data_IF_537748414623
#
_entry.id   IF_537748414623
#
_cell.length_a   1.000
_cell.length_b   1.000
_cell.length_c   1.000
_cell.angle_alpha   90.00
_cell.angle_beta   90.00
_cell.angle_gamma   90.00
#
_symmetry.space_group_name_H-M   'P 1'
#
loop_
_entity.id
_entity.type
_entity.pdbx_description
1 polymer ?
#
# COMPACT_ATOMS: atom_id res chain seq x y z
N UNK A 1 39.19 38.98 -55.88
CA UNK A 1 38.40 37.82 -55.75
C UNK A 1 39.32 36.89 -54.40
N UNK A 2 38.69 36.66 -53.39
CA UNK A 2 38.83 35.90 -51.72
C UNK A 2 38.22 34.59 -52.51
N UNK A 3 39.06 33.37 -52.81
CA UNK A 3 38.78 32.17 -52.98
C UNK A 3 38.64 31.44 -51.78
N UNK A 4 37.14 30.88 -51.40
CA UNK A 4 36.53 30.04 -50.14
C UNK A 4 37.14 28.74 -50.44
N UNK A 5 37.78 28.28 -49.62
CA UNK A 5 38.17 27.09 -49.57
C UNK A 5 36.92 25.91 -49.24
N UNK A 6 37.37 24.84 -49.52
CA UNK A 6 35.96 23.89 -49.28
C UNK A 6 35.69 23.73 -48.04
N UNK A 7 34.54 23.39 -47.46
CA UNK A 7 34.31 23.07 -46.03
C UNK A 7 35.18 21.83 -45.90
N UNK A 8 36.13 21.73 -44.59
CA UNK A 8 36.56 20.47 -44.24
C UNK A 8 35.91 19.00 -43.93
N UNK A 9 36.27 17.61 -43.94
CA UNK A 9 35.22 16.42 -44.29
C UNK A 9 35.04 16.86 -42.49
N UNK A 10 34.16 16.83 -42.06
CA UNK A 10 33.49 16.54 -40.50
C UNK A 10 33.96 14.61 -40.30
N UNK A 11 34.90 15.07 -39.92
CA UNK A 11 35.41 13.08 -39.19
C UNK A 11 34.75 13.10 -38.23
N UNK A 12 33.51 11.99 -38.21
CA UNK A 12 32.88 11.04 -37.43
C UNK A 12 33.52 11.18 -36.19
N UNK A 13 33.37 11.65 -35.12
CA UNK A 13 34.27 11.14 -33.98
C UNK A 13 34.26 9.65 -33.65
N UNK A 14 35.57 9.38 -33.80
CA UNK A 14 35.92 7.66 -33.42
C UNK A 14 34.71 7.43 -31.81
N UNK A 15 34.17 6.36 -32.04
CA UNK A 15 33.06 5.95 -31.12
C UNK A 15 34.32 5.23 -29.88
N UNK A 16 34.33 6.64 -29.07
CA UNK A 16 35.34 6.61 -27.70
C UNK A 16 34.86 5.38 -26.62
N UNK A 17 35.61 4.69 -26.42
CA UNK A 17 36.17 3.64 -25.14
C UNK A 17 34.98 3.77 -24.43
N UNK A 18 34.67 5.54 -23.98
CA UNK A 18 33.77 6.08 -22.71
C UNK A 18 32.07 5.91 -23.77
N UNK A 19 32.05 6.15 -24.81
CA UNK A 19 30.58 6.11 -25.17
C UNK A 19 29.95 4.36 -24.63
N UNK A 20 31.15 2.86 -24.92
CA UNK A 20 30.97 1.41 -24.76
C UNK A 20 30.46 1.49 -23.15
N UNK A 21 31.17 2.46 -22.41
CA UNK A 21 30.95 2.29 -21.04
C UNK A 21 30.19 2.69 -20.26
N UNK A 22 29.24 3.71 -21.05
CA UNK A 22 28.05 4.57 -20.59
C UNK A 22 27.01 3.75 -20.75
N UNK A 23 27.31 2.57 -21.99
CA UNK A 23 25.99 2.01 -22.53
C UNK A 23 25.76 0.72 -21.33
N UNK A 24 27.48 -0.03 -20.38
CA UNK A 24 27.21 -1.09 -19.44
C UNK A 24 26.13 -0.68 -18.73
N UNK A 25 25.64 0.54 -18.35
CA UNK A 25 24.96 0.91 -17.25
C UNK A 25 23.75 0.34 -17.55
N UNK A 26 22.77 -0.54 -16.94
CA UNK A 26 21.61 -1.40 -16.78
C UNK A 26 20.59 0.19 -17.37
N UNK A 27 19.97 0.48 -18.16
CA UNK A 27 18.96 1.59 -18.05
C UNK A 27 18.00 1.28 -16.97
N UNK A 28 17.70 2.29 -16.12
CA UNK A 28 16.84 1.99 -14.98
C UNK A 28 15.16 1.35 -15.92
N UNK A 29 14.89 0.32 -14.96
CA UNK A 29 12.86 -0.07 -15.89
C UNK A 29 11.90 0.98 -15.25
N UNK A 30 11.31 1.24 -16.15
CA UNK A 30 9.50 1.81 -15.17
C UNK A 30 9.17 1.37 -14.48
N UNK A 31 8.84 2.24 -13.11
CA UNK A 31 8.56 1.02 -11.92
C UNK A 31 6.69 0.72 -12.24
N UNK A 32 6.53 -0.78 -11.79
CA UNK A 32 5.56 -1.52 -12.56
C UNK A 32 4.09 -1.13 -11.24
N UNK A 33 4.22 0.43 -10.89
CA UNK A 33 3.00 0.48 -10.23
C UNK A 33 3.05 -0.10 -8.95
N UNK A 34 2.48 0.34 -7.75
CA UNK A 34 2.00 0.08 -7.08
C UNK A 34 0.80 -1.00 -6.77
N UNK A 35 0.12 -1.55 -7.63
CA UNK A 35 -0.84 -2.24 -7.57
C UNK A 35 -0.21 -3.97 -7.17
N UNK A 36 0.85 -4.33 -7.92
CA UNK A 36 1.93 -5.64 -7.85
C UNK A 36 2.42 -5.60 -6.61
N UNK A 37 3.06 -4.60 -5.70
CA UNK A 37 3.35 -4.74 -4.77
C UNK A 37 1.86 -4.62 -3.49
N UNK A 38 1.00 -4.15 -3.65
CA UNK A 38 0.01 -4.67 -2.97
C UNK A 38 -0.15 -5.95 -3.10
N UNK A 39 -0.52 -6.49 -4.02
CA UNK A 39 -1.29 -7.68 -4.64
C UNK A 39 -0.16 -8.81 -3.68
N UNK A 40 1.06 -8.87 -4.28
CA UNK A 40 1.82 -9.80 -3.35
C UNK A 40 1.76 -9.74 -2.06
N UNK A 41 1.31 -8.50 -1.48
CA UNK A 41 1.07 -8.38 0.22
C UNK A 41 -0.11 -9.17 0.67
N UNK A 42 -0.88 -8.88 0.10
CA UNK A 42 -2.34 -9.14 0.13
C UNK A 42 -2.36 -11.24 0.23
N UNK A 43 -1.70 -11.73 -0.56
CA UNK A 43 -1.36 -12.66 -0.82
C UNK A 43 -0.69 -13.49 0.63
N UNK A 44 0.41 -12.63 0.95
CA UNK A 44 0.78 -13.44 1.78
C UNK A 44 0.49 -12.96 3.21
N UNK A 45 -0.36 -11.66 3.39
CA UNK A 45 -1.23 -12.19 4.92
C UNK A 45 -2.76 -12.39 4.25
N UNK A 46 -3.28 -12.67 3.43
CA UNK A 46 -4.34 -13.80 2.95
C UNK A 46 -3.53 -15.29 3.22
N UNK A 47 -2.46 -16.06 3.18
CA UNK A 47 -2.03 -17.22 3.63
C UNK A 47 -1.78 -17.25 5.56
N UNK A 48 -1.32 -16.36 5.67
CA UNK A 48 -1.34 -16.35 6.82
C UNK A 48 -2.76 -16.43 7.58
N UNK A 49 -3.90 -15.69 7.26
CA UNK A 49 -5.01 -15.33 7.73
C UNK A 49 -5.83 -16.83 7.06
N UNK A 50 -5.87 -17.45 6.53
CA UNK A 50 -6.60 -18.60 6.35
C UNK A 50 -5.99 -20.08 6.50
N UNK A 51 -4.71 -20.18 6.74
CA UNK A 51 -4.05 -20.90 7.17
C UNK A 51 -2.66 -20.92 9.06
N UNK A 52 -3.29 -20.14 9.29
CA UNK A 52 -2.46 -19.57 10.33
C UNK A 52 -2.51 -20.11 11.67
N UNK A 53 -4.19 -20.79 12.00
CA UNK A 53 -4.27 -21.44 12.65
C UNK A 53 -3.65 -22.77 12.61
N UNK A 54 -3.65 -24.00 11.44
CA UNK A 54 -3.04 -25.05 11.39
C UNK A 54 -1.71 -24.96 11.41
N UNK A 55 -0.74 -24.24 11.19
CA UNK A 55 0.72 -23.62 10.91
C UNK A 55 1.07 -22.26 11.67
N UNK A 56 1.18 -22.40 13.05
CA UNK A 56 1.50 -21.09 13.85
C UNK A 56 2.83 -20.55 12.61
N UNK A 57 3.68 -21.24 12.64
CA UNK A 57 4.94 -21.29 11.95
C UNK A 57 4.85 -20.49 10.43
N UNK A 58 3.98 -20.40 9.49
CA UNK A 58 3.29 -19.07 8.98
C UNK A 58 3.43 -17.44 9.24
N UNK A 59 3.16 -17.62 10.46
CA UNK A 59 2.98 -16.22 11.12
C UNK A 59 4.79 -15.85 11.12
N UNK A 60 5.30 -16.66 11.41
CA UNK A 60 7.13 -16.25 11.89
C UNK A 60 7.71 -16.10 10.92
N UNK A 61 7.17 -16.60 9.51
CA UNK A 61 7.77 -17.16 8.19
C UNK A 61 7.34 -15.36 7.50
N UNK A 62 6.26 -15.34 7.98
CA UNK A 62 5.60 -14.06 7.06
C UNK A 62 6.24 -12.81 7.43
N UNK A 63 6.87 -12.88 8.77
CA UNK A 63 7.22 -11.50 9.93
C UNK A 63 8.82 -11.39 9.02
N UNK A 64 9.60 -12.47 8.89
CA UNK A 64 10.56 -12.43 8.01
C UNK A 64 10.49 -11.89 6.54
N UNK A 65 10.05 -12.88 6.00
CA UNK A 65 9.79 -12.16 4.52
C UNK A 65 9.29 -11.12 4.38
N UNK A 66 8.68 -10.40 5.59
CA UNK A 66 8.10 -9.03 4.99
C UNK A 66 9.53 -8.21 5.92
N UNK A 67 10.31 -8.07 6.27
CA UNK A 67 11.63 -7.96 6.28
C UNK A 67 12.33 -8.06 5.29
N UNK A 68 12.93 -8.89 4.80
CA UNK A 68 12.73 -9.37 3.56
C UNK A 68 13.21 -7.89 2.22
N UNK A 69 11.63 -8.46 2.28
CA UNK A 69 10.79 -7.87 0.98
C UNK A 69 11.23 -6.19 0.79
N UNK A 70 11.02 -5.79 2.25
CA UNK A 70 10.92 -4.09 2.72
C UNK A 70 12.41 -3.79 1.94
N UNK A 71 13.52 -4.47 2.71
CA UNK A 71 14.64 -4.08 2.06
C UNK A 71 15.07 -4.80 0.69
N UNK A 72 14.52 -5.38 -0.07
CA UNK A 72 14.52 -5.59 -1.45
C UNK A 72 13.77 -4.49 -2.41
N UNK A 73 12.54 -4.19 -1.69
CA UNK A 73 11.96 -2.95 -2.50
C UNK A 73 12.47 -1.52 -2.21
N UNK A 74 13.15 -1.77 -0.98
CA UNK A 74 13.72 -0.33 -0.98
C UNK A 74 15.30 -0.34 -2.18
N UNK A 75 15.71 -1.44 -2.17
CA UNK A 75 17.45 -1.71 -3.08
C UNK A 75 16.56 -1.32 -4.75
N UNK A 76 15.18 -2.05 -4.78
CA UNK A 76 15.00 -1.75 -6.11
C UNK A 76 14.41 -1.06 -6.42
N UNK A 77 13.46 0.12 -5.46
CA UNK A 77 13.61 1.52 -5.66
C UNK A 77 14.92 2.53 -6.42
N UNK A 78 15.91 2.07 -5.35
CA UNK A 78 17.08 2.90 -5.86
C UNK A 78 17.90 2.75 -6.44
N UNK A 79 17.94 1.11 -7.14
CA UNK A 79 19.13 1.04 -7.92
C UNK A 79 18.38 0.17 -9.56
N UNK A 80 16.97 -0.27 -9.48
CA UNK A 80 16.76 -0.71 -10.68
C UNK A 80 15.74 -0.05 -11.39
N UNK A 81 14.74 1.00 -10.71
CA UNK A 81 13.71 1.92 -10.98
C UNK A 81 13.70 2.81 -11.60
N UNK A 82 13.49 3.51 -12.31
CA UNK A 82 13.93 5.03 -12.59
C UNK A 82 12.48 6.05 -11.59
N UNK A 83 13.20 6.99 -11.19
CA UNK A 83 11.98 8.14 -10.10
C UNK A 83 10.80 7.63 -10.93
N UNK A 84 9.74 7.05 -10.09
CA UNK A 84 8.52 7.66 -10.36
C UNK A 84 7.97 8.55 -9.73
N UNK A 85 6.95 9.26 -10.76
CA UNK A 85 5.73 10.16 -10.59
C UNK A 85 5.19 10.52 -8.85
N UNK A 86 5.32 11.99 -9.01
CA UNK A 86 4.86 12.19 -7.20
C UNK A 86 3.48 12.14 -7.52
N UNK A 87 2.62 11.05 -6.69
CA UNK A 87 0.93 11.06 -7.03
C UNK A 87 0.63 11.11 -5.06
N UNK A 88 -0.09 12.15 -4.90
CA UNK A 88 -0.34 12.44 -3.39
C UNK A 88 -1.37 11.10 -3.39
N UNK A 89 -1.45 10.24 -2.21
CA UNK A 89 -2.89 9.52 -1.93
C UNK A 89 -2.82 10.07 -0.65
N UNK A 90 -4.36 9.88 -0.25
CA UNK A 90 -4.92 10.09 1.60
C UNK A 90 -4.91 8.54 2.30
N UNK A 91 -5.27 7.48 1.39
CA UNK A 91 -5.71 6.16 1.99
C UNK A 91 -4.83 5.01 0.80
N UNK A 92 -5.09 3.53 1.30
CA UNK A 92 -4.66 2.86 0.88
C UNK A 92 -5.77 2.32 -0.38
N UNK A 93 -6.53 2.66 -0.42
CA UNK A 93 -7.64 2.57 -1.05
C UNK A 93 -8.46 1.44 -1.20
N UNK A 94 -9.23 0.48 -2.58
CA UNK A 94 -9.90 -0.17 -2.93
C UNK A 94 -9.10 -1.75 -2.28
N UNK A 95 -7.79 -1.72 -1.76
CA UNK A 95 -6.98 -2.75 -1.02
C UNK A 95 -7.75 -2.94 0.32
N UNK A 96 -7.95 -1.55 0.74
CA UNK A 96 -8.75 -1.95 2.17
C UNK A 96 -10.34 -2.82 2.08
N UNK A 97 -10.75 -2.56 0.95
CA UNK A 97 -11.83 -3.24 1.18
C UNK A 97 -11.53 -4.87 0.55
N UNK A 98 -10.63 -5.06 0.01
CA UNK A 98 -9.78 -6.44 -0.65
C UNK A 98 -9.46 -7.28 0.70
N UNK A 99 -9.04 -6.50 1.81
CA UNK A 99 -8.13 -6.91 3.25
C UNK A 99 -9.56 -7.48 4.12
N UNK A 100 -10.32 -6.10 4.11
CA UNK A 100 -11.57 -6.58 5.03
C UNK A 100 -12.43 -8.01 4.71
N UNK A 101 -12.97 -7.87 2.70
CA UNK A 101 -13.90 -9.10 2.75
C UNK A 101 -12.82 -10.50 2.79
N UNK A 102 -11.59 -10.19 2.70
CA UNK A 102 -10.34 -11.46 3.10
C UNK A 102 -10.42 -11.78 4.45
N UNK A 103 -10.36 -10.92 5.03
CA UNK A 103 -10.76 -11.18 7.25
C UNK A 103 -11.90 -12.13 7.13
N UNK A 104 -13.38 -11.54 6.79
CA UNK A 104 -14.25 -11.67 6.51
C UNK A 104 -14.46 -13.90 5.99
N UNK A 105 -13.52 -13.74 5.30
CA UNK A 105 -13.90 -15.11 4.52
C UNK A 105 -12.65 -16.14 4.96
N UNK A 106 -11.88 -15.39 5.76
CA UNK A 106 -11.05 -16.58 6.76
C UNK A 106 -11.70 -16.69 7.71
N UNK A 107 -12.59 -15.87 8.42
CA UNK A 107 -13.04 -16.51 10.10
C UNK A 107 -14.29 -17.62 9.36
N UNK A 108 -14.69 -17.01 8.54
CA UNK A 108 -15.69 -18.11 8.19
C UNK A 108 -15.07 -19.78 7.46
N UNK A 109 -13.51 -19.67 6.60
CA UNK A 109 -12.92 -20.48 6.12
C UNK A 109 -12.03 -21.23 7.46
N UNK A 110 -11.55 -21.02 8.42
CA UNK A 110 -11.38 -21.50 9.59
C UNK A 110 -11.94 -22.04 10.49
N UNK A 111 -13.08 -21.83 11.01
CA UNK A 111 -14.49 -22.27 11.23
C UNK A 111 -14.44 -23.75 10.51
N UNK A 112 -14.92 -23.77 8.84
CA UNK A 112 -14.81 -24.91 8.43
C UNK A 112 -14.20 -25.34 8.56
N UNK A 113 -12.47 -25.69 8.23
CA UNK A 113 -11.93 -26.50 8.87
C UNK A 113 -11.76 -26.90 10.30
N UNK A 114 -12.66 -25.98 10.74
CA UNK A 114 -12.46 -26.72 12.28
C UNK A 114 -13.37 -27.89 12.35
N UNK A 115 -14.66 -27.43 11.76
CA UNK A 115 -15.86 -28.06 11.91
C UNK A 115 -15.82 -29.61 10.76
N UNK A 116 -14.56 -29.62 9.57
CA UNK A 116 -14.48 -30.92 9.09
C UNK A 116 -13.10 -31.45 9.60
N UNK A 117 -12.71 -31.06 10.60
CA UNK A 117 -11.54 -31.58 11.11
C UNK A 117 -12.23 -32.17 13.01
N UNK A 118 -13.47 -32.47 12.71
CA UNK A 118 -14.17 -33.07 13.41
C UNK A 118 -13.47 -34.39 14.34
N UNK A 119 -12.56 -34.85 14.05
CA UNK A 119 -11.74 -35.55 15.21
C UNK A 119 -11.00 -35.26 16.34
N UNK A 120 -10.25 -33.79 16.33
CA UNK A 120 -9.88 -33.02 16.80
C UNK A 120 -10.90 -32.42 17.67
N UNK A 121 -11.84 -32.03 17.61
CA UNK A 121 -13.18 -31.90 18.48
C UNK A 121 -13.66 -32.88 18.92
N UNK A 122 -13.54 -34.12 18.89
CA UNK A 122 -13.70 -35.21 19.00
C UNK A 122 -13.14 -35.51 20.57
N UNK A 123 -11.88 -34.82 20.58
CA UNK A 123 -11.26 -35.05 21.76
C UNK A 123 -11.64 -34.66 23.25
N UNK A 124 -12.18 -32.92 22.06
CA UNK A 124 -12.62 -31.94 23.25
C UNK A 124 -13.90 -31.87 23.76
N UNK A 125 -14.79 -33.00 23.09
CA UNK A 125 -16.45 -33.07 23.18
C UNK A 125 -16.70 -34.32 22.71
N UNK A 126 -16.10 -35.18 23.51
CA UNK A 126 -16.48 -37.15 23.32
C UNK A 126 -18.05 -37.46 23.38
N UNK A 127 -18.65 -36.51 23.55
CA UNK A 127 -20.11 -36.93 23.85
C UNK A 127 -20.87 -36.71 22.11
N UNK A 128 -20.66 -35.55 21.79
CA UNK A 128 -21.59 -34.86 20.67
C UNK A 128 -21.75 -35.52 19.90
N UNK A 129 -22.81 -35.76 18.68
CA UNK A 129 -22.90 -36.32 17.67
C UNK A 129 -22.48 -35.19 16.54
N UNK A 130 -22.09 -35.55 15.11
CA UNK A 130 -21.99 -34.77 14.29
C UNK A 130 -22.22 -33.35 13.96
N UNK A 131 -23.71 -33.73 14.41
CA UNK A 131 -24.73 -32.31 13.68
C UNK A 131 -24.75 -31.16 14.68
N UNK A 132 -24.09 -31.68 16.11
CA UNK A 132 -23.91 -31.05 17.31
C UNK A 132 -22.60 -30.16 16.79
N UNK A 133 -21.59 -30.64 16.39
CA UNK A 133 -20.57 -30.08 16.17
C UNK A 133 -20.49 -29.27 15.47
N UNK A 134 -20.97 -29.41 13.99
CA UNK A 134 -21.09 -28.65 12.81
C UNK A 134 -21.87 -27.26 13.47
N UNK A 135 -22.91 -27.00 14.41
CA UNK A 135 -23.64 -26.24 15.38
C UNK A 135 -23.06 -25.75 15.80
N UNK A 136 -22.19 -25.69 16.45
CA UNK A 136 -21.66 -25.24 17.75
C UNK A 136 -20.46 -24.29 16.67
N UNK A 137 -20.10 -25.14 15.74
CA UNK A 137 -19.11 -24.69 14.98
C UNK A 137 -19.11 -23.13 13.85
N UNK A 138 -20.32 -23.39 13.69
CA UNK A 138 -21.79 -21.95 13.31
C UNK A 138 -22.05 -20.78 14.15
N UNK A 139 -22.03 -21.44 15.56
CA UNK A 139 -22.38 -20.40 16.57
C UNK A 139 -20.93 -19.22 16.70
N UNK A 140 -19.54 -20.48 16.71
CA UNK A 140 -18.78 -20.15 17.14
C UNK A 140 -17.99 -18.99 16.26
N UNK A 141 -18.06 -19.19 14.94
CA UNK A 141 -18.28 -18.54 13.40
C UNK A 141 -19.23 -17.18 13.90
N UNK A 142 -20.05 -17.35 13.92
CA UNK A 142 -21.07 -15.99 14.40
C UNK A 142 -20.42 -14.97 15.16
N UNK A 143 -20.19 -15.33 16.19
CA UNK A 143 -19.47 -15.06 17.08
C UNK A 143 -18.01 -14.13 17.02
N UNK A 144 -17.53 -14.87 16.22
CA UNK A 144 -16.09 -13.96 15.78
C UNK A 144 -16.40 -13.24 14.70
N UNK A 145 -17.06 -13.04 14.27
CA UNK A 145 -18.08 -12.24 12.91
C UNK A 145 -18.44 -10.85 13.68
N UNK A 146 -19.07 -11.44 14.75
CA UNK A 146 -19.29 -10.25 16.10
C UNK A 146 -18.23 -9.56 16.78
N UNK A 147 -17.45 -10.14 17.33
CA UNK A 147 -16.36 -9.90 17.71
C UNK A 147 -15.56 -8.85 16.82
N UNK A 148 -15.15 -9.16 15.76
CA UNK A 148 -14.72 -8.43 14.80
C UNK A 148 -15.76 -7.28 14.28
N UNK A 149 -16.51 -6.81 14.21
CA UNK A 149 -17.97 -6.13 13.98
C UNK A 149 -17.28 -5.27 15.39
N UNK A 150 -17.35 -5.59 16.73
CA UNK A 150 -17.41 -4.67 17.24
C UNK A 150 -16.07 -3.72 17.98
N UNK A 151 -15.36 -4.47 16.86
CA UNK A 151 -13.57 -4.29 17.13
C UNK A 151 -13.73 -3.13 15.89
N UNK A 152 -14.29 -3.43 14.90
CA UNK A 152 -14.61 -2.21 14.09
C UNK A 152 -14.83 -0.54 14.83
N UNK A 153 -15.83 -0.80 15.33
CA UNK A 153 -16.66 0.09 15.48
C UNK A 153 -16.53 0.70 16.71
N UNK A 154 -14.87 -0.16 17.92
CA UNK A 154 -14.11 0.36 18.61
C UNK A 154 -13.19 1.53 18.48
N UNK A 155 -12.53 1.15 17.10
CA UNK A 155 -11.48 1.47 16.66
C UNK A 155 -11.77 3.06 16.49
N UNK A 156 -11.24 3.55 17.47
CA UNK A 156 -11.19 5.44 17.27
C UNK A 156 -9.93 5.92 17.27
N UNK A 157 -9.66 6.74 16.05
CA UNK A 157 -9.06 7.69 15.66
C UNK A 157 -8.40 8.25 17.39
N UNK A 158 -6.79 8.05 17.19
CA UNK A 158 -6.56 8.62 18.26
C UNK A 158 -6.37 10.04 18.49
N UNK A 159 -6.43 10.87 19.51
CA UNK A 159 -7.36 11.54 19.88
C UNK A 159 -6.16 13.08 19.83
N UNK A 160 -4.66 12.30 19.33
CA UNK A 160 -3.63 13.58 19.47
C UNK A 160 -3.66 14.09 16.94
N UNK A 161 -4.03 12.88 16.80
CA UNK A 161 -4.29 13.16 15.50
C UNK A 161 -5.81 13.79 15.12
N UNK A 162 -6.80 13.67 15.71
CA UNK A 162 -7.86 14.90 16.01
C UNK A 162 -7.68 15.75 16.01
N UNK A 163 -6.84 16.15 16.98
CA UNK A 163 -6.56 17.55 17.23
C UNK A 163 -5.65 18.49 16.43
N UNK A 164 -4.73 17.81 15.99
CA UNK A 164 -3.87 17.91 14.65
C UNK A 164 -4.76 18.29 13.14
N UNK A 165 -5.77 17.17 13.13
CA UNK A 165 -6.54 17.54 12.10
C UNK A 165 -7.24 19.09 12.25
N UNK A 166 -7.81 19.16 13.50
CA UNK A 166 -8.71 20.35 13.87
C UNK A 166 -7.86 21.58 13.57
N UNK A 167 -6.38 21.78 14.40
CA UNK A 167 -5.48 22.68 14.50
C UNK A 167 -5.85 23.06 12.78
N UNK A 168 -5.41 21.97 11.52
CA UNK A 168 -4.88 22.45 10.48
C UNK A 168 -6.66 23.03 9.73
N UNK A 169 -7.63 22.41 10.14
CA UNK A 169 -8.54 22.94 9.53
C UNK A 169 -9.06 24.32 10.06
N UNK A 170 -9.10 24.80 11.37
CA UNK A 170 -9.24 26.19 12.02
C UNK A 170 -7.99 26.98 11.56
N UNK A 171 -6.63 26.51 10.91
CA UNK A 171 -6.11 27.51 10.75
C UNK A 171 -6.39 27.91 8.68
N UNK A 172 -6.71 27.03 8.11
CA UNK A 172 -7.19 27.42 6.96
C UNK A 172 -8.58 28.43 6.89
N UNK A 173 -9.51 27.70 8.11
CA UNK A 173 -10.44 28.15 8.25
C UNK A 173 -10.39 29.77 8.37
N UNK A 174 -9.32 30.30 9.33
CA UNK A 174 -8.85 31.73 9.46
C UNK A 174 -8.20 32.22 8.45
N UNK A 175 -7.12 31.52 7.78
CA UNK A 175 -7.04 32.03 6.29
C UNK A 175 -7.95 32.34 5.23
N UNK A 176 -9.12 31.61 5.24
CA UNK A 176 -9.90 31.95 4.13
C UNK A 176 -10.97 32.64 4.34
N UNK A 177 -11.01 33.19 5.59
CA UNK A 177 -12.32 33.97 6.41
C UNK A 177 -10.93 35.31 6.29
N UNK A 178 -9.43 35.39 6.71
CA UNK A 178 -8.94 36.62 6.08
C UNK A 178 -8.62 37.04 4.21
N UNK A 179 -9.24 35.87 4.06
CA UNK A 179 -8.75 36.10 2.00
C UNK A 179 -10.18 36.85 2.19
N UNK A 180 -11.57 36.41 2.99
CA UNK A 180 -12.82 37.22 2.27
C UNK A 180 -12.83 39.03 3.01
N UNK A 181 -12.29 39.29 4.21
CA UNK A 181 -12.35 40.15 4.74
C UNK A 181 -11.07 41.60 3.83
N UNK A 182 -9.82 41.17 3.26
CA UNK A 182 -8.84 41.60 2.86
C UNK A 182 -8.81 40.68 1.11
N UNK A 183 -9.40 41.28 0.16
CA UNK A 183 -9.16 40.55 -0.99
C UNK A 183 -7.76 40.82 -1.04
N UNK A 184 -6.79 42.00 -0.90
CA UNK A 184 -5.41 42.35 -1.34
C UNK A 184 -4.32 41.22 -0.38
N UNK A 185 -4.89 40.77 0.76
CA UNK A 185 -4.02 40.07 1.42
C UNK A 185 -3.90 38.60 0.98
N UNK A 186 -4.40 38.21 -0.19
CA UNK A 186 -4.51 36.97 -0.82
C UNK A 186 -3.30 36.40 -0.89
N UNK A 187 -2.95 35.23 -0.01
CA UNK A 187 -1.64 34.38 -0.43
C UNK A 187 -1.61 33.40 -1.20
N UNK A 188 -1.34 33.59 -2.23
CA UNK A 188 -1.37 32.99 -3.27
C UNK A 188 -0.21 31.70 -3.04
N UNK A 189 -1.01 30.40 -2.46
CA UNK A 189 0.17 29.18 -2.10
C UNK A 189 0.38 28.74 -3.37
N UNK A 190 1.75 28.57 -3.96
CA UNK A 190 2.37 28.21 -4.43
C UNK A 190 2.72 26.63 -4.19
N UNK A 191 2.04 25.73 -5.04
CA UNK A 191 2.56 24.30 -4.54
C UNK A 191 2.71 23.75 -5.91
N UNK A 192 2.90 24.37 -7.21
CA UNK A 192 3.41 23.25 -8.60
C UNK A 192 4.73 23.58 -8.29
N UNK A 193 5.37 22.92 -8.95
CA UNK A 193 6.93 22.71 -9.23
C UNK A 193 7.30 23.71 -10.01
N UNK A 194 6.38 24.09 -10.98
CA UNK A 194 6.18 25.21 -12.53
C UNK A 194 5.90 26.87 -11.78
N UNK A 195 5.93 26.72 -10.88
CA UNK A 195 5.73 28.25 -10.14
C UNK A 195 4.22 29.43 -10.59
N UNK A 196 3.64 28.64 -11.10
CA UNK A 196 2.33 29.40 -11.53
C UNK A 196 1.33 29.23 -10.42
N UNK A 197 0.10 30.06 -10.72
CA UNK A 197 -0.70 30.08 -9.58
C UNK A 197 -1.55 29.00 -9.88
N UNK A 198 -2.29 28.23 -8.98
CA UNK A 198 -3.13 27.25 -8.62
C UNK A 198 -4.34 27.66 -9.01
N UNK A 199 -5.02 27.93 -10.54
CA UNK A 199 -6.50 28.13 -10.17
C UNK A 199 -7.09 26.88 -9.86
N UNK A 200 -7.93 26.96 -8.73
CA UNK A 200 -8.72 25.57 -8.54
C UNK A 200 -9.60 26.03 -9.90
N UNK A 201 -9.84 25.07 -10.96
CA UNK A 201 -11.24 25.34 -11.37
C UNK A 201 -12.33 24.39 -10.88
N UNK A 202 -12.96 25.23 -10.87
CA UNK A 202 -14.60 25.19 -10.08
C UNK A 202 -15.36 23.46 -11.78
#
# INVERSE_FOLDING_TARGET
RRIRKPPGEFKKPSLDTKSYIVQKIPVPVKHSGMNKLYLDKIFEVGYVMFFGATFPLLALLSVFFNVWHLRRNATYVLHDVRRPSYSRSKDIGVWMQILEISTILSIVFQCTILAFTSRSLYYFFPHMNDMEVVFFAGCFEHLLLLAKALLDLNLEVPADVQLNYDRKQHSIKCLTESEDTDPASRLVFYTSEDGLPYEGQS
#
